data_IF_723644584703
#
_entry.id   IF_723644584703
#
_cell.length_a   1.000
_cell.length_b   1.000
_cell.length_c   1.000
_cell.angle_alpha   90.00
_cell.angle_beta   90.00
_cell.angle_gamma   90.00
#
_symmetry.space_group_name_H-M   'P 1'
#
loop_
_entity.id
_entity.type
_entity.pdbx_description
1 polymer ?
#
# COMPACT_ATOMS: atom_id res chain seq x y z
N UNK A 1 -14.22 12.40 -0.79
CA UNK A 1 -12.77 12.07 -0.16
C UNK A 1 -13.11 10.34 0.47
N UNK A 2 -13.67 9.49 0.14
CA UNK A 2 -13.38 8.38 -0.23
C UNK A 2 -12.73 7.50 -0.65
N UNK A 3 -12.22 8.28 -2.10
CA UNK A 3 -11.31 8.38 -3.25
C UNK A 3 -10.18 8.34 -1.98
N UNK A 4 -9.48 9.50 -1.62
CA UNK A 4 -8.85 9.45 -0.91
C UNK A 4 -7.95 8.94 0.22
N UNK A 5 -9.32 8.57 1.22
CA UNK A 5 -8.98 7.89 2.50
C UNK A 5 -8.54 6.43 1.53
N UNK A 6 -9.19 5.69 1.39
CA UNK A 6 -8.94 4.02 0.39
C UNK A 6 -7.70 4.56 0.20
N UNK A 7 -7.17 5.12 -1.18
CA UNK A 7 -6.17 5.46 -1.77
C UNK A 7 -5.02 5.65 -0.52
N UNK A 8 -4.61 6.49 0.13
CA UNK A 8 -4.07 6.94 1.39
C UNK A 8 -4.00 5.55 1.78
N UNK A 9 -4.71 4.47 2.31
CA UNK A 9 -4.63 3.35 3.36
C UNK A 9 -4.14 2.06 2.84
N UNK A 10 -4.74 2.12 1.10
CA UNK A 10 -3.98 0.72 0.19
C UNK A 10 -2.52 1.28 -0.34
N UNK A 11 -2.45 2.62 -0.37
CA UNK A 11 -1.20 2.98 -1.21
C UNK A 11 -0.10 2.94 0.78
N UNK A 12 -0.47 2.62 2.09
CA UNK A 12 -0.07 2.21 3.40
C UNK A 12 0.40 0.61 3.31
N UNK A 13 -0.58 0.00 3.00
CA UNK A 13 -0.57 -1.70 2.90
C UNK A 13 0.12 -2.05 1.84
N UNK A 14 0.14 -1.39 0.77
CA UNK A 14 0.78 -2.32 -0.61
C UNK A 14 2.48 -2.25 -0.27
N UNK A 15 2.76 -0.92 0.17
CA UNK A 15 4.00 -0.78 0.51
C UNK A 15 4.43 -1.43 1.73
N UNK A 16 3.89 -1.95 2.56
CA UNK A 16 4.67 -2.14 4.23
C UNK A 16 4.22 -3.78 3.50
N UNK A 17 3.58 -4.46 3.21
CA UNK A 17 2.94 -6.12 3.11
C UNK A 17 3.95 -5.99 1.42
N UNK A 18 4.91 -4.98 1.06
CA UNK A 18 4.82 -5.24 -0.38
C UNK A 18 4.44 -6.06 -1.48
N UNK A 19 3.12 -5.66 -1.44
CA UNK A 19 1.95 -6.14 -2.54
C UNK A 19 2.44 -5.86 -3.85
N UNK A 20 2.94 -7.15 -4.63
CA UNK A 20 3.06 -6.99 -6.39
C UNK A 20 1.60 -7.11 -7.10
N UNK A 21 1.89 -6.59 -7.99
CA UNK A 21 0.72 -7.28 -9.37
C UNK A 21 -0.29 -5.98 -9.15
N UNK A 22 -0.08 -4.80 -9.07
CA UNK A 22 -0.99 -3.61 -8.71
C UNK A 22 -1.24 -3.29 -10.25
N UNK A 23 -2.09 -3.75 -11.29
CA UNK A 23 -2.97 -3.21 -12.81
C UNK A 23 -3.89 -3.04 -12.39
N UNK A 24 -4.74 -2.42 -13.46
CA UNK A 24 -6.59 -1.95 -13.17
C UNK A 24 -7.37 -2.95 -13.06
N UNK A 25 -6.95 -4.40 -13.48
CA UNK A 25 -7.56 -5.27 -12.67
C UNK A 25 -7.95 -5.96 -11.49
N UNK A 26 -6.58 -5.40 -10.92
CA UNK A 26 -6.81 -5.87 -9.43
C UNK A 26 -7.24 -4.50 -8.54
N UNK A 27 -7.66 -3.54 -9.46
CA UNK A 27 -7.88 -1.73 -8.59
C UNK A 27 -9.27 -1.78 -8.86
N UNK A 28 -10.38 -1.85 -8.05
CA UNK A 28 -11.51 -1.92 -7.99
C UNK A 28 -12.39 -0.25 -7.61
N UNK A 29 -13.35 0.18 -8.19
CA UNK A 29 -13.77 1.50 -7.65
C UNK A 29 -15.13 0.97 -7.23
N UNK A 30 -15.81 1.10 -6.10
CA UNK A 30 -16.96 0.94 -5.78
C UNK A 30 -17.97 2.41 -5.99
N UNK A 31 -19.59 2.52 -5.92
CA UNK A 31 -20.30 3.69 -6.28
C UNK A 31 -20.37 4.72 -5.23
N UNK A 32 -19.62 4.58 -4.22
CA UNK A 32 -19.10 5.52 -2.95
C UNK A 32 -17.81 6.25 -3.22
N UNK A 33 -17.75 5.89 -4.12
CA UNK A 33 -15.66 6.14 -5.02
C UNK A 33 -14.92 5.81 -3.96
N UNK A 34 -15.07 4.43 -3.64
CA UNK A 34 -13.36 4.16 -2.70
C UNK A 34 -12.69 3.35 -3.62
N UNK A 35 -11.16 3.41 -3.45
CA UNK A 35 -10.45 2.04 -4.20
C UNK A 35 -10.66 0.97 -3.16
N UNK A 36 -10.68 0.10 -3.85
CA UNK A 36 -10.31 -1.62 -3.47
C UNK A 36 -9.35 -1.99 -4.27
N UNK A 37 -8.35 -2.66 -3.64
CA UNK A 37 -7.36 -3.79 -4.16
C UNK A 37 -8.10 -5.11 -4.16
N UNK A 38 -8.24 -6.03 -4.87
CA UNK A 38 -8.03 -7.49 -4.76
C UNK A 38 -6.84 -7.89 -5.20
N UNK A 39 -6.93 -9.59 -5.09
CA UNK A 39 -5.97 -10.35 -5.65
C UNK A 39 -4.47 -10.48 -4.94
N UNK A 40 -4.20 -10.64 -3.42
CA UNK A 40 -3.41 -10.31 -3.03
C UNK A 40 -2.38 -11.34 -3.04
N UNK A 41 -2.40 -12.69 -4.43
CA UNK A 41 -1.40 -13.53 -4.32
C UNK A 41 -0.20 -13.27 -4.85
N UNK A 42 0.78 -12.14 -4.40
CA UNK A 42 1.89 -11.67 -4.83
C UNK A 42 2.06 -10.93 -3.56
N UNK A 43 2.03 -11.20 -2.16
CA UNK A 43 2.71 -10.12 -1.06
C UNK A 43 3.93 -10.73 -0.47
N UNK A 44 4.97 -9.57 0.33
CA UNK A 44 5.83 -10.47 0.85
C UNK A 44 7.04 -11.06 -0.07
N UNK A 45 6.74 -11.19 -1.46
CA UNK A 45 8.20 -11.65 -1.95
C UNK A 45 8.02 -13.06 -2.48
N UNK A 46 6.37 -13.60 -2.10
CA UNK A 46 6.13 -14.96 -2.84
C UNK A 46 6.83 -16.27 -1.96
N UNK A 47 6.28 -17.41 -1.01
CA UNK A 47 6.78 -18.55 -0.55
C UNK A 47 6.98 -19.37 -2.02
N UNK A 48 7.97 -20.50 -1.43
CA UNK A 48 8.66 -20.75 -0.15
C UNK A 48 10.32 -20.58 -0.43
N UNK A 49 10.42 -19.98 0.25
CA UNK A 49 11.98 -19.97 0.09
C UNK A 49 11.92 -18.20 0.44
N UNK A 50 12.30 -18.02 1.50
CA UNK A 50 12.77 -16.52 2.44
C UNK A 50 14.06 -16.31 2.37
N UNK A 51 14.88 -16.82 1.23
CA UNK A 51 15.94 -16.02 0.53
C UNK A 51 16.27 -14.80 0.04
N UNK A 52 14.84 -14.39 -0.26
CA UNK A 52 14.65 -12.99 -0.76
C UNK A 52 15.11 -11.83 0.33
N UNK A 53 14.63 -12.17 1.43
CA UNK A 53 14.76 -11.33 2.94
C UNK A 53 16.14 -10.86 2.88
N UNK A 54 16.41 -11.85 2.68
CA UNK A 54 18.59 -11.88 2.96
C UNK A 54 19.03 -10.90 1.79
N UNK A 55 18.52 -10.10 0.74
CA UNK A 55 19.17 -8.90 0.13
C UNK A 55 18.63 -8.15 0.86
N UNK A 56 18.59 -7.58 2.04
CA UNK A 56 18.29 -6.68 3.21
C UNK A 56 19.38 -5.37 2.53
N UNK A 57 19.21 -4.97 1.49
CA UNK A 57 19.95 -4.05 0.46
C UNK A 57 19.02 -3.66 -1.07
N UNK A 58 18.49 -4.54 -1.20
CA UNK A 58 17.67 -4.73 -2.84
C UNK A 58 16.21 -3.36 -2.61
N UNK A 59 16.14 -2.82 -1.64
CA UNK A 59 15.10 -1.63 -1.79
C UNK A 59 15.03 -0.93 -3.10
N UNK A 60 15.72 -1.07 -4.04
CA UNK A 60 15.53 -0.58 -5.74
C UNK A 60 14.72 -1.14 -6.12
N UNK A 61 13.83 -2.49 -6.27
CA UNK A 61 12.85 -2.81 -6.94
C UNK A 61 11.75 -3.25 -6.33
N UNK A 62 11.04 -2.58 -5.05
CA UNK A 62 9.69 -2.49 -4.58
C UNK A 62 9.29 -1.17 -5.10
N UNK A 63 8.77 -1.76 -6.35
CA UNK A 63 7.26 -0.98 -7.03
C UNK A 63 5.89 -0.95 -5.76
N UNK A 64 6.50 0.08 -4.97
CA UNK A 64 4.99 -0.49 -3.95
C UNK A 64 3.96 0.21 -4.21
N UNK A 65 3.18 0.72 -3.46
CA UNK A 65 1.76 1.39 -4.63
C UNK A 65 2.07 2.27 -5.96
N UNK A 66 1.58 2.22 -6.59
CA UNK A 66 1.67 2.96 -7.97
C UNK A 66 0.45 4.05 -8.13
N UNK A 67 1.03 4.92 -7.32
CA UNK A 67 0.56 6.39 -7.79
C UNK A 67 0.04 6.57 -9.36
N UNK A 68 -0.40 6.06 -10.34
CA UNK A 68 -0.30 6.51 -11.36
C UNK A 68 -0.80 7.44 -12.09
N UNK A 69 -0.42 8.33 -13.26
CA UNK A 69 -1.22 9.75 -13.43
C UNK A 69 -2.77 9.90 -13.63
N UNK A 70 -2.89 8.83 -13.79
CA UNK A 70 -4.67 8.86 -13.86
C UNK A 70 -5.29 8.84 -12.07
N UNK A 71 -4.67 8.40 -11.17
CA UNK A 71 -5.01 8.23 -9.97
C UNK A 71 -4.32 9.57 -9.28
N UNK A 72 -3.13 10.72 -10.19
CA UNK A 72 -2.97 11.36 -9.39
C UNK A 72 -3.70 12.66 -9.79
N UNK A 73 -4.13 12.45 -11.05
CA UNK A 73 -5.30 13.58 -12.09
C UNK A 73 -6.63 13.74 -10.69
N UNK A 74 -6.99 12.71 -10.37
CA UNK A 74 -7.89 12.54 -9.45
C UNK A 74 -8.12 13.29 -8.10
N UNK A 75 -6.27 13.12 -7.71
CA UNK A 75 -6.36 13.39 -6.28
C UNK A 75 -6.04 15.12 -6.29
N UNK A 76 -6.23 15.67 -8.06
CA UNK A 76 -5.84 17.02 -7.72
C UNK A 76 -4.48 17.31 -7.92
N UNK A 77 -4.47 18.44 -7.55
CA UNK A 77 -2.63 19.37 -8.15
C UNK A 77 -1.98 19.21 -6.44
N UNK A 78 -0.76 19.18 -6.50
CA UNK A 78 0.22 18.85 -5.25
C UNK A 78 -0.35 19.69 -4.25
N UNK A 79 0.01 20.97 -4.55
CA UNK A 79 -0.66 22.37 -3.60
C UNK A 79 -1.88 22.27 -3.07
N UNK A 80 -2.69 21.61 -3.76
CA UNK A 80 -4.13 22.06 -3.86
C UNK A 80 -4.57 21.20 -2.35
N UNK A 81 -5.69 21.72 -1.50
CA UNK A 81 -6.46 21.08 -0.19
C UNK A 81 -6.63 19.46 -0.26
N UNK A 82 -6.93 18.73 -1.30
CA UNK A 82 -7.23 17.48 -1.55
C UNK A 82 -6.12 16.71 -1.83
N UNK A 83 -5.14 16.93 -2.23
CA UNK A 83 -3.58 16.34 -2.15
C UNK A 83 -2.96 16.60 -0.87
N UNK A 84 -2.80 17.60 -0.41
CA UNK A 84 -2.62 17.35 1.41
C UNK A 84 -3.68 16.77 2.25
N UNK A 85 -4.64 16.38 1.98
CA UNK A 85 -5.36 15.75 2.74
C UNK A 85 -4.75 14.26 2.89
N UNK A 86 -4.52 13.98 1.57
CA UNK A 86 -3.54 12.73 1.25
C UNK A 86 -2.36 12.58 1.60
N UNK A 87 -1.53 13.49 1.73
CA UNK A 87 -0.63 13.63 1.69
C UNK A 87 -0.58 13.02 3.71
N UNK A 88 -1.38 14.08 4.24
CA UNK A 88 -1.74 13.83 5.63
C UNK A 88 -1.88 12.43 6.50
N UNK A 89 -3.12 11.83 5.64
CA UNK A 89 -3.62 10.30 5.80
C UNK A 89 -1.96 9.46 5.62
N UNK A 90 -1.58 9.52 4.69
CA UNK A 90 -0.62 8.59 4.38
C UNK A 90 0.63 8.81 5.56
N UNK A 91 0.89 10.01 5.82
CA UNK A 91 1.40 10.11 7.07
C UNK A 91 1.52 9.82 8.59
N UNK A 92 0.09 9.95 8.86
CA UNK A 92 -0.05 9.81 9.91
C UNK A 92 -0.78 8.07 9.51
N UNK A 93 -1.11 7.60 8.92
CA UNK A 93 -1.41 5.96 8.97
C UNK A 93 -0.23 5.32 9.28
N UNK A 94 1.07 6.02 8.24
CA UNK A 94 2.60 5.17 8.32
C UNK A 94 3.06 5.61 10.27
N UNK A 95 2.95 6.41 10.24
CA UNK A 95 3.30 6.64 11.96
C UNK A 95 2.41 5.66 13.24
N UNK A 96 1.16 5.21 12.83
CA UNK A 96 0.37 4.19 13.24
C UNK A 96 1.06 2.65 12.88
N UNK A 97 1.25 2.43 11.71
CA UNK A 97 1.88 1.49 11.48
C UNK A 97 3.28 1.32 12.08
N UNK A 98 4.28 1.75 12.61
CA UNK A 98 5.68 1.96 13.16
C UNK A 98 4.97 1.84 14.58
N UNK A 99 4.03 2.60 14.99
CA UNK A 99 3.68 2.30 16.78
C UNK A 99 3.28 0.49 16.48
N UNK A 100 2.60 -0.42 16.14
CA UNK A 100 2.37 -1.75 16.08
C UNK A 100 2.92 -2.26 14.79
N UNK A 101 4.24 -1.84 14.80
CA UNK A 101 5.07 -2.64 13.84
C UNK A 101 5.05 -4.17 14.53
N UNK A 102 5.54 -4.29 16.09
CA UNK A 102 5.91 -5.79 16.61
C UNK A 102 4.67 -6.31 16.52
N UNK A 103 3.48 -5.61 16.60
CA UNK A 103 2.31 -6.78 16.72
C UNK A 103 1.97 -6.90 15.60
N UNK A 104 2.44 -6.77 14.03
CA UNK A 104 2.20 -6.71 12.59
C UNK A 104 2.88 -7.83 12.37
N UNK A 105 4.40 -7.51 13.04
CA UNK A 105 5.47 -8.75 13.05
C UNK A 105 5.10 -9.99 13.10
N UNK A 106 4.24 -10.32 14.21
CA UNK A 106 3.84 -11.19 15.41
C UNK A 106 2.30 -11.84 14.40
N UNK A 107 1.60 -11.11 14.54
CA UNK A 107 0.41 -11.48 13.35
C UNK A 107 1.27 -11.98 12.17
N UNK A 108 1.99 -11.70 11.30
CA UNK A 108 3.03 -12.29 10.26
C UNK A 108 3.31 -13.64 10.56
N UNK A 109 3.88 -13.68 11.30
CA UNK A 109 4.93 -15.03 12.00
C UNK A 109 4.08 -15.78 12.12
N UNK A 110 2.92 -15.99 12.78
CA UNK A 110 1.88 -16.90 12.98
C UNK A 110 1.04 -17.20 11.65
N UNK A 111 1.03 -16.80 10.91
CA UNK A 111 0.64 -16.43 9.50
C UNK A 111 1.19 -17.51 8.68
N UNK A 112 2.31 -17.46 8.94
CA UNK A 112 4.07 -18.52 8.05
C UNK A 112 4.05 -19.79 8.94
N UNK A 113 3.43 -19.95 9.82
CA UNK A 113 3.58 -21.52 10.68
C UNK A 113 2.85 -22.30 10.30
#
# INVERSE_FOLDING_TARGET
LNFIWSMAAYSIVCYVLAIRDRHNGNILIDDEGHILHVDFGFMLCGAPGGKALQKMGGFEHSEGFKLTQELAEVLGPMDDKPFNVFRTAVREGMLAVRHHAEELLALLQLSML
#
